data_IF_836106349027
#
_entry.id   IF_836106349027
#
_cell.length_a   1.000
_cell.length_b   1.000
_cell.length_c   1.000
_cell.angle_alpha   90.00
_cell.angle_beta   90.00
_cell.angle_gamma   90.00
#
_symmetry.space_group_name_H-M   'P 1'
#
loop_
_entity.id
_entity.type
_entity.pdbx_description
1 polymer ?
#
# COMPACT_ATOMS: atom_id res chain seq x y z
N UNK A 1 14.15 6.22 4.46
CA UNK A 1 13.05 6.40 4.35
C UNK A 1 12.72 8.35 3.99
N UNK A 2 12.34 8.63 2.61
CA UNK A 2 11.77 9.72 3.11
C UNK A 2 10.87 10.49 3.66
N UNK A 3 10.59 11.37 4.50
CA UNK A 3 9.51 12.20 5.19
C UNK A 3 8.31 11.77 4.29
N UNK A 4 7.82 12.23 3.18
CA UNK A 4 6.32 11.65 2.25
C UNK A 4 5.74 10.19 2.83
N UNK A 5 6.91 9.31 2.31
CA UNK A 5 6.88 7.10 2.90
C UNK A 5 6.89 7.43 4.09
N UNK A 6 7.26 7.93 5.02
CA UNK A 6 7.29 7.72 6.38
C UNK A 6 6.02 8.01 6.95
N UNK A 7 5.86 9.22 6.65
CA UNK A 7 4.15 10.01 6.54
C UNK A 7 3.36 8.74 6.26
N UNK A 8 3.61 8.73 5.29
CA UNK A 8 2.18 7.58 4.50
C UNK A 8 2.57 6.09 5.44
N UNK A 9 3.69 5.95 5.90
CA UNK A 9 3.36 4.16 6.64
C UNK A 9 2.81 4.62 8.43
N UNK A 10 3.26 5.68 8.54
CA UNK A 10 2.07 6.28 9.67
C UNK A 10 1.07 5.83 9.78
N UNK A 11 -0.02 6.92 8.51
CA UNK A 11 -1.21 6.81 8.62
C UNK A 11 -1.81 5.22 8.00
N UNK A 12 -0.84 4.29 7.38
CA UNK A 12 -1.55 2.98 7.42
C UNK A 12 -1.62 2.42 8.32
N UNK A 13 -0.72 2.74 9.61
CA UNK A 13 -0.67 2.04 10.50
C UNK A 13 -1.79 2.91 11.63
N UNK A 14 -2.02 4.06 11.42
CA UNK A 14 -2.66 4.43 12.31
C UNK A 14 -4.55 3.32 12.70
N UNK A 15 -4.63 3.62 14.06
CA UNK A 15 -6.13 3.16 14.35
C UNK A 15 -6.96 4.18 14.89
N UNK A 16 -8.25 4.64 14.74
CA UNK A 16 -8.70 3.28 13.50
C UNK A 16 -8.19 3.65 11.97
N UNK A 17 -8.53 2.21 11.47
CA UNK A 17 -7.78 2.40 10.05
C UNK A 17 -8.77 3.85 9.12
N UNK A 18 -7.85 4.51 8.54
CA UNK A 18 -8.00 5.74 8.09
C UNK A 18 -8.59 5.11 6.63
N UNK A 19 -9.66 6.50 6.41
CA UNK A 19 -10.36 6.66 4.74
C UNK A 19 -9.87 7.47 4.23
N UNK A 20 -8.93 8.10 4.18
CA UNK A 20 -8.38 8.88 3.47
C UNK A 20 -7.09 8.87 2.91
N UNK A 21 -6.36 8.10 2.65
CA UNK A 21 -5.59 7.61 2.66
C UNK A 21 -5.59 7.58 1.04
N UNK A 22 -4.56 8.22 0.46
CA UNK A 22 -4.61 8.02 -1.00
C UNK A 22 -3.72 6.70 -1.22
N UNK A 23 -4.45 6.25 -2.33
CA UNK A 23 -4.03 4.49 -3.11
C UNK A 23 -2.72 4.92 -3.52
N UNK A 24 -2.32 5.90 -4.83
CA UNK A 24 -1.09 6.51 -5.18
C UNK A 24 -0.08 6.87 -3.96
N UNK A 25 -0.25 7.34 -2.66
CA UNK A 25 1.11 6.95 -1.88
C UNK A 25 1.16 5.80 -1.09
N UNK A 26 0.21 5.12 -0.83
CA UNK A 26 -0.01 3.22 -0.33
C UNK A 26 1.34 3.10 -1.83
N UNK A 27 0.96 3.20 -2.94
CA UNK A 27 1.89 2.35 -4.03
C UNK A 27 2.79 2.80 -4.38
N UNK A 28 3.62 4.23 -3.91
CA UNK A 28 4.65 4.74 -3.80
C UNK A 28 5.70 4.47 -2.68
N UNK A 29 4.72 4.16 -1.47
CA UNK A 29 5.35 3.43 -0.34
C UNK A 29 5.88 2.17 -0.47
N UNK A 30 5.37 1.17 -1.07
CA UNK A 30 5.35 0.13 -0.97
C UNK A 30 6.45 -0.24 -2.14
N UNK A 31 6.33 0.47 -3.10
CA UNK A 31 7.61 0.86 -4.33
C UNK A 31 9.26 0.85 -3.52
N UNK A 32 8.80 2.16 -2.25
CA UNK A 32 10.08 2.84 -1.73
C UNK A 32 10.60 1.55 -0.95
N UNK A 33 9.66 0.40 -0.22
CA UNK A 33 10.19 -0.13 0.44
C UNK A 33 10.93 -1.63 -0.65
N UNK A 34 11.00 -1.51 -1.69
CA UNK A 34 11.72 -2.24 -2.66
C UNK A 34 10.48 -3.58 -3.07
N UNK A 35 9.67 -3.14 -3.58
CA UNK A 35 8.52 -3.94 -4.26
C UNK A 35 8.36 -3.86 -5.69
N UNK A 36 7.91 -4.76 -6.16
CA UNK A 36 7.96 -4.30 -7.54
C UNK A 36 6.53 -4.37 -8.42
N UNK A 37 6.55 -3.56 -9.21
CA UNK A 37 4.85 -3.32 -9.03
C UNK A 37 4.64 -4.11 -10.46
N UNK A 38 3.65 -5.33 -10.50
CA UNK A 38 3.34 -5.76 -11.57
C UNK A 38 1.68 -5.45 -12.23
N UNK A 39 1.64 -4.37 -13.35
CA UNK A 39 0.21 -4.38 -13.64
C UNK A 39 -0.65 -5.70 -14.41
N UNK A 40 -1.74 -5.78 -13.83
CA UNK A 40 -2.89 -6.93 -14.79
C UNK A 40 -3.60 -6.35 -15.27
N UNK A 41 -4.87 -7.17 -15.91
CA UNK A 41 -5.95 -6.42 -16.40
C UNK A 41 -6.60 -5.39 -15.47
N UNK A 42 -6.83 -4.55 -16.38
CA UNK A 42 -8.06 -3.30 -15.94
C UNK A 42 -6.95 -2.52 -14.51
N UNK A 43 -8.20 -2.30 -13.52
CA UNK A 43 -7.24 -2.06 -12.08
C UNK A 43 -6.48 -2.61 -11.28
N UNK A 44 -6.18 -4.20 -11.56
CA UNK A 44 -5.27 -4.94 -10.78
C UNK A 44 -3.82 -5.03 -10.94
N UNK A 45 -3.61 -4.96 -9.58
CA UNK A 45 -1.65 -4.67 -9.88
C UNK A 45 -1.29 -5.53 -8.15
N UNK A 46 -0.18 -5.84 -8.97
CA UNK A 46 0.47 -6.91 -7.82
C UNK A 46 1.71 -6.44 -7.18
N UNK A 47 1.79 -6.22 -6.06
CA UNK A 47 3.26 -5.55 -5.60
C UNK A 47 4.09 -7.26 -5.16
N UNK A 48 5.36 -7.05 -5.39
CA UNK A 48 5.95 -8.31 -5.48
C UNK A 48 7.40 -7.86 -4.56
N UNK A 49 8.07 -8.48 -3.55
CA UNK A 49 9.11 -8.29 -3.04
C UNK A 49 9.55 -10.09 -2.37
N UNK A 50 10.55 -10.18 -2.75
CA UNK A 50 11.06 -11.28 -3.11
C UNK A 50 9.78 -12.92 -3.68
N UNK A 51 9.43 -13.82 -2.99
CA UNK A 51 8.09 -15.05 -2.97
C UNK A 51 7.15 -14.18 -2.41
N UNK A 52 6.88 -13.10 -1.82
CA UNK A 52 5.63 -12.35 -1.17
C UNK A 52 5.12 -11.52 -2.06
N UNK A 53 3.85 -12.06 -2.38
CA UNK A 53 2.93 -11.45 -3.48
C UNK A 53 1.55 -10.79 -3.08
N UNK A 54 0.87 -9.39 -3.21
CA UNK A 54 -0.39 -9.21 -2.73
C UNK A 54 -0.65 -8.73 -3.78
N UNK A 55 -1.95 -8.43 -4.07
CA UNK A 55 -2.96 -8.41 -5.30
C UNK A 55 -3.46 -7.34 -4.70
N UNK A 56 -3.98 -5.89 -5.76
CA UNK A 56 -4.84 -4.72 -4.88
C UNK A 56 -5.53 -4.78 -6.40
N UNK A 57 -6.79 -4.09 -5.97
CA UNK A 57 -7.35 -3.37 -7.43
C UNK A 57 -7.38 -1.84 -6.72
N UNK A 58 -6.80 -0.82 -7.97
CA UNK A 58 -6.63 0.37 -8.05
C UNK A 58 -8.16 1.25 -7.58
N UNK A 59 -8.47 1.64 -6.63
CA UNK A 59 -9.67 2.73 -6.42
C UNK A 59 -9.97 2.89 -7.84
N UNK A 60 -11.37 3.29 -7.99
CA UNK A 60 -11.78 3.99 -9.41
C UNK A 60 -13.26 4.62 -9.14
N UNK A 61 -14.19 5.52 -9.10
CA UNK A 61 -12.84 6.54 -9.28
C UNK A 61 -12.65 7.43 -8.84
N UNK A 62 -12.50 7.44 -6.94
CA UNK A 62 -12.13 7.55 -6.09
C UNK A 62 -10.44 7.73 -6.10
N UNK A 63 -9.83 8.46 -5.44
CA UNK A 63 -8.82 8.28 -5.06
C UNK A 63 -8.07 8.09 -4.00
N UNK A 64 -8.64 7.79 -2.95
CA UNK A 64 -8.29 6.99 -1.88
C UNK A 64 -8.83 6.08 -1.72
N UNK A 65 -7.69 5.33 -1.09
CA UNK A 65 -8.14 3.83 -0.51
C UNK A 65 -8.92 3.20 0.37
N UNK A 66 -9.85 2.21 0.28
CA UNK A 66 -10.99 1.83 0.78
C UNK A 66 -10.10 1.45 2.38
N UNK A 67 -10.93 1.30 3.13
CA UNK A 67 -10.60 0.75 4.42
C UNK A 67 -9.84 -0.73 4.51
N UNK A 68 -10.67 -1.46 4.09
CA UNK A 68 -9.74 -2.75 3.57
C UNK A 68 -8.21 -3.10 3.07
N UNK A 69 -8.42 -1.95 2.03
CA UNK A 69 -7.14 -1.67 1.12
C UNK A 69 -5.93 -1.48 2.27
N UNK A 70 -6.30 -0.56 3.02
CA UNK A 70 -5.43 0.19 3.40
C UNK A 70 -5.32 -1.26 4.71
N UNK A 71 -5.93 -1.79 5.22
CA UNK A 71 -5.75 -3.00 6.31
C UNK A 71 -5.14 -4.24 5.91
N UNK A 72 -4.96 -4.52 4.31
CA UNK A 72 -4.29 -5.29 3.51
C UNK A 72 -2.88 -5.09 3.08
N UNK A 73 -2.60 -3.34 3.09
CA UNK A 73 -1.29 -2.75 2.75
C UNK A 73 -0.81 -2.59 4.04
N UNK A 74 -1.16 -2.47 5.28
CA UNK A 74 -0.94 -2.87 6.48
C UNK A 74 0.34 -4.21 6.72
N UNK A 75 -0.67 -5.01 6.54
CA UNK A 75 -0.53 -6.31 7.03
C UNK A 75 0.76 -6.90 6.05
N UNK A 76 0.22 -6.34 4.79
CA UNK A 76 1.29 -6.65 3.71
C UNK A 76 2.87 -6.30 4.15
N UNK A 77 2.86 -5.32 4.43
CA UNK A 77 4.04 -4.29 5.20
C UNK A 77 4.19 -4.93 6.38
N UNK A 78 3.81 -5.45 7.19
CA UNK A 78 3.95 -6.55 8.44
C UNK A 78 4.74 -7.39 8.34
N UNK A 79 4.42 -8.34 6.88
CA UNK A 79 4.91 -9.24 6.33
C UNK A 79 6.42 -9.03 6.38
N UNK A 80 6.40 -8.09 5.49
CA UNK A 80 7.67 -7.55 4.75
C UNK A 80 8.62 -6.65 5.62
N UNK A 81 8.23 -7.16 7.14
CA UNK A 81 9.21 -6.42 7.90
C UNK A 81 9.73 -5.16 8.49
N UNK A 82 8.12 -4.17 7.79
CA UNK A 82 8.04 -2.91 7.44
C UNK A 82 6.74 -2.40 8.63
N UNK A 83 7.28 -1.53 9.66
CA UNK A 83 6.73 -0.99 10.54
C UNK A 83 6.88 0.63 10.87
N UNK A 84 6.00 1.13 11.01
CA UNK A 84 6.83 2.61 11.77
C UNK A 84 7.69 2.67 12.83
#
# INVERSE_FOLDING_TARGET
>A
MIARHAKTLAAVFRLPTPAIVEWAAIEALLLAVGCTLIEGSGTRVQLVKDTMIETFHRPHPAKEAKRYQVRAARDYLIRLGVTP
#
